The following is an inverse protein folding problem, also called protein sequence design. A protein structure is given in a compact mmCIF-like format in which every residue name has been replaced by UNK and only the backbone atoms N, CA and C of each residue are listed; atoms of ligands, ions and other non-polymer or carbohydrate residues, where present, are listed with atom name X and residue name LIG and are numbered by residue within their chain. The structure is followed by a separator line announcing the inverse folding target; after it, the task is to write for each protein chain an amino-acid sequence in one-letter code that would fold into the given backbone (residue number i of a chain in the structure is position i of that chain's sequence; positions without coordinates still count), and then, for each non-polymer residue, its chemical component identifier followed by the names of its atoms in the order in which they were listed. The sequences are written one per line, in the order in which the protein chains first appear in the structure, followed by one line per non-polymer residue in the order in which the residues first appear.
data_IF_124664117900
#
_entry.id   IF_124664117900
#
_cell.length_a   1.000
_cell.length_b   1.000
_cell.length_c   1.000
_cell.angle_alpha   90.00
_cell.angle_beta   90.00
_cell.angle_gamma   90.00
#
_symmetry.space_group_name_H-M   'P 1'
#
loop_
_entity.id
_entity.type
_entity.pdbx_description
1 polymer ?
#
# COMPACT_ATOMS: atom_id res chain seq x y z
N UNK A 1 15.22 3.76 8.52
CA UNK A 1 14.88 2.68 8.33
C UNK A 1 13.11 2.76 8.75
N UNK A 2 12.05 2.31 8.40
CA UNK A 2 10.81 2.54 8.52
C UNK A 2 10.18 0.93 9.13
N UNK A 3 9.79 0.78 10.15
CA UNK A 3 9.11 -0.22 11.09
C UNK A 3 7.57 0.30 11.00
N UNK A 4 6.42 -0.64 11.05
CA UNK A 4 5.25 -1.05 11.19
C UNK A 4 5.00 -1.27 12.33
N UNK A 5 4.63 -0.50 13.30
CA UNK A 5 4.01 -0.72 14.79
C UNK A 5 2.88 -1.09 14.65
N UNK A 6 1.78 -0.66 14.60
CA UNK A 6 0.50 -1.27 14.52
C UNK A 6 -0.18 -1.16 13.06
N UNK A 7 -0.32 -2.51 12.64
CA UNK A 7 -1.09 -3.21 11.27
C UNK A 7 -2.60 -2.34 11.08
N UNK A 8 -2.92 -1.68 9.72
CA UNK A 8 -4.00 -1.40 9.07
C UNK A 8 -5.03 -2.34 9.75
N UNK A 9 -6.60 -1.47 10.25
CA UNK A 9 -7.34 -2.12 10.44
C UNK A 9 -8.39 -1.99 9.27
N UNK A 10 -8.48 -1.01 8.06
CA UNK A 10 -9.68 -0.98 7.44
C UNK A 10 -8.35 -0.82 5.66
N UNK A 11 -9.05 -1.50 4.79
CA UNK A 11 -8.31 -1.30 3.52
C UNK A 11 -9.06 -0.17 2.22
N UNK A 12 -8.42 0.19 1.60
CA UNK A 12 -9.53 1.41 0.69
C UNK A 12 -10.02 0.32 -0.14
N UNK A 13 -9.53 -0.98 -0.25
CA UNK A 13 -10.84 -1.86 -1.47
C UNK A 13 -10.93 -3.09 -0.35
N UNK A 14 -12.02 -3.50 -0.78
CA UNK A 14 -12.95 -4.70 -0.15
C UNK A 14 -12.73 -6.14 -0.69
N UNK A 15 -12.68 -6.88 -0.26
CA UNK A 15 -12.45 -8.35 -0.69
C UNK A 15 -13.99 -8.58 -1.74
N UNK A 16 -14.70 -7.74 -1.38
CA UNK A 16 -16.36 -7.65 -2.27
C UNK A 16 -15.85 -7.54 -3.84
N UNK A 17 -15.39 -6.28 -3.62
CA UNK A 17 -15.05 -5.02 -4.58
C UNK A 17 -13.93 -5.87 -5.44
N UNK A 18 -12.87 -6.65 -5.31
CA UNK A 18 -12.06 -7.70 -5.74
C UNK A 18 -12.78 -8.80 -6.39
N UNK A 19 -13.41 -9.18 -5.89
CA UNK A 19 -14.31 -10.40 -6.59
C UNK A 19 -14.70 -10.15 -7.69
N UNK A 20 -15.55 -8.91 -7.20
CA UNK A 20 -16.53 -8.43 -8.73
C UNK A 20 -15.81 -7.74 -9.28
N UNK A 21 -14.40 -7.57 -9.58
CA UNK A 21 -13.38 -7.00 -11.11
C UNK A 21 -12.88 -8.60 -11.04
N UNK A 22 -12.53 -9.76 -10.44
CA UNK A 22 -11.98 -10.55 -11.07
C UNK A 22 -12.58 -11.56 -11.49
N UNK A 23 -13.95 -11.00 -11.19
CA UNK A 23 -15.64 -11.92 -11.84
C UNK A 23 -15.12 -13.55 -10.49
N UNK A 24 -14.73 -13.26 -9.76
CA UNK A 24 -14.49 -14.35 -8.34
C UNK A 24 -15.71 -14.81 -7.75
N UNK A 25 -15.82 -16.06 -7.76
CA UNK A 25 -16.89 -16.14 -7.24
C UNK A 25 -16.81 -17.12 -6.37
N UNK A 26 -17.62 -17.15 -4.54
CA UNK A 26 -17.22 -18.38 -3.57
C UNK A 26 -16.28 -17.50 -2.50
N UNK A 27 -16.26 -18.14 -1.69
CA UNK A 27 -15.95 -17.44 -0.22
C UNK A 27 -14.21 -18.06 0.28
N UNK A 28 -14.10 -19.67 -0.52
CA UNK A 28 -12.59 -20.17 -0.26
C UNK A 28 -11.32 -19.43 0.44
N UNK A 29 -11.41 -18.22 -0.72
CA UNK A 29 -10.26 -17.56 -0.68
C UNK A 29 -10.20 -16.11 -0.36
N UNK A 30 -11.45 -16.41 0.33
CA UNK A 30 -11.20 -14.57 0.76
C UNK A 30 -10.31 -14.26 1.94
N UNK A 31 -9.93 -15.19 2.60
CA UNK A 31 -8.74 -14.78 3.66
C UNK A 31 -7.58 -14.63 2.69
N UNK A 32 -7.15 -15.02 1.53
CA UNK A 32 -6.19 -14.81 1.15
C UNK A 32 -5.97 -14.11 0.21
N UNK A 33 -7.78 -13.20 -0.31
CA UNK A 33 -7.97 -12.19 -1.00
C UNK A 33 -7.57 -11.38 -0.07
N UNK A 34 -7.83 -10.67 1.15
CA UNK A 34 -7.72 -10.03 1.71
C UNK A 34 -6.36 -9.52 2.34
N UNK A 35 -5.19 -10.95 2.01
CA UNK A 35 -3.70 -10.52 2.48
C UNK A 35 -3.17 -9.89 1.33
N UNK A 36 -3.55 -10.57 -0.26
CA UNK A 36 -3.25 -9.92 -0.83
C UNK A 36 -3.64 -8.39 -1.28
N UNK A 37 -4.58 -7.70 -0.40
CA UNK A 37 -5.32 -6.16 -0.89
C UNK A 37 -4.44 -5.74 0.28
N UNK A 38 -4.01 -6.29 1.36
CA UNK A 38 -2.69 -5.37 2.12
C UNK A 38 -1.51 -5.14 2.01
N UNK A 39 -1.14 -6.97 1.16
CA UNK A 39 0.46 -6.60 0.42
C UNK A 39 0.20 -5.44 -0.93
N UNK A 40 -0.96 -6.13 -1.79
CA UNK A 40 -0.85 -4.75 -2.74
C UNK A 40 -0.94 -3.26 -2.33
N UNK A 41 -1.85 -3.02 -1.33
CA UNK A 41 -1.69 -1.75 -0.70
C UNK A 41 -0.39 -0.76 0.04
N UNK A 42 0.29 -2.18 0.64
CA UNK A 42 1.52 -1.58 1.36
C UNK A 42 2.77 -1.43 0.00
N UNK A 43 2.74 -2.54 -1.47
CA UNK A 43 3.46 -2.26 -2.48
C UNK A 43 2.79 -0.38 -3.04
N UNK A 44 2.02 0.03 -3.27
CA UNK A 44 1.46 1.12 -3.57
C UNK A 44 1.66 2.01 -3.00
N UNK A 45 1.91 1.88 -1.24
CA UNK A 45 2.02 2.85 -0.48
C UNK A 45 3.58 3.47 -0.95
N UNK A 46 4.01 2.29 -0.45
CA UNK A 46 5.64 2.11 -0.89
C UNK A 46 6.47 3.42 -2.51
N UNK A 47 5.61 2.96 -3.23
CA UNK A 47 5.69 3.23 -4.36
C UNK A 47 5.67 4.79 -4.99
N UNK A 48 4.57 5.22 -4.21
CA UNK A 48 3.73 6.30 -4.32
C UNK A 48 3.91 7.30 -2.98
N UNK A 49 4.53 6.91 -1.90
CA UNK A 49 4.54 7.58 -0.83
C UNK A 49 3.08 8.14 -0.26
N UNK A 50 1.96 7.57 -0.33
CA UNK A 50 0.86 8.27 -0.63
C UNK A 50 0.08 7.37 0.17
N UNK A 51 -0.36 7.43 1.60
CA UNK A 51 -1.23 6.85 2.39
C UNK A 51 -2.54 6.49 2.39
N UNK A 52 -2.76 4.91 2.19
CA UNK A 52 -3.92 4.60 2.11
C UNK A 52 -4.80 3.64 2.86
N UNK A 53 -4.25 3.54 4.15
CA UNK A 53 -4.41 3.13 5.34
C UNK A 53 -4.12 3.44 6.55
N UNK A 54 -5.29 3.79 7.54
CA UNK A 54 -4.22 4.05 9.00
C UNK A 54 -3.99 2.89 9.56
N UNK A 55 -2.46 3.38 10.07
CA UNK A 55 -1.26 2.66 9.97
C UNK A 55 -0.38 3.45 11.58
N UNK A 56 0.69 2.59 12.08
CA UNK A 56 1.51 3.58 12.73
C UNK A 56 2.67 2.53 12.52
N UNK A 57 3.67 3.82 12.75
CA UNK A 57 5.00 3.57 12.11
C UNK A 57 6.16 4.37 13.15
N UNK A 58 7.48 3.29 13.18
CA UNK A 58 8.60 4.04 13.67
C UNK A 58 9.23 3.89 12.59
N UNK A 59 10.44 5.40 12.43
CA UNK A 59 10.88 6.01 11.32
C UNK A 59 12.14 7.03 12.10
N UNK A 60 12.92 6.07 11.15
CA UNK A 60 14.65 6.93 11.16
C UNK A 60 15.06 7.55 10.28
N UNK A 61 15.07 9.04 10.32
CA UNK A 61 15.98 9.57 9.02
C UNK A 61 16.74 9.19 8.59
N UNK A 62 16.94 9.61 7.59
CA UNK A 62 19.09 9.02 7.08
C UNK A 62 19.73 10.75 7.16
N UNK A 63 18.60 11.54 7.28
CA UNK A 63 19.46 13.12 7.20
C UNK A 63 18.50 14.18 7.74
N UNK A 64 18.81 15.80 8.26
CA UNK A 64 18.19 16.42 8.48
C UNK A 64 17.25 17.19 7.52
N UNK A 65 15.79 17.28 7.68
CA UNK A 65 15.09 17.47 6.50
C UNK A 65 14.44 16.84 5.67
N UNK A 66 14.59 15.19 6.17
CA UNK A 66 14.02 14.02 5.25
C UNK A 66 12.40 14.36 5.16
N UNK A 67 11.80 14.15 4.67
CA UNK A 67 10.27 14.23 5.12
C UNK A 67 9.83 12.63 5.21
N UNK A 68 8.41 12.72 5.96
CA UNK A 68 8.18 11.41 6.09
C UNK A 68 7.93 10.18 4.69
N UNK A 69 7.80 9.45 4.88
CA UNK A 69 8.13 8.57 3.65
C UNK A 69 6.54 8.02 3.17
N UNK A 70 5.40 8.28 3.83
CA UNK A 70 4.19 8.10 3.80
C UNK A 70 3.43 8.99 4.49
N UNK A 71 2.95 9.83 3.75
CA UNK A 71 1.42 10.67 4.20
C UNK A 71 0.70 10.84 3.07
N UNK A 72 -0.62 11.43 4.02
CA UNK A 72 -0.97 12.43 4.70
C UNK A 72 -0.59 11.32 6.48
N UNK A 73 0.22 12.33 7.49
CA UNK A 73 0.52 11.56 8.37
C UNK A 73 0.08 12.48 9.83
N UNK A 74 -0.07 12.23 10.99
CA UNK A 74 0.31 12.93 11.86
C UNK A 74 1.69 12.36 13.12
N UNK A 75 2.58 12.74 13.05
CA UNK A 75 3.76 12.85 14.08
C UNK A 75 3.30 13.05 15.76
N UNK A 76 3.30 11.12 16.30
CA UNK A 76 2.79 11.27 17.42
C UNK A 76 3.99 11.27 18.71
N UNK A 77 5.29 10.90 18.17
CA UNK A 77 6.19 11.15 19.38
C UNK A 77 6.68 12.69 19.55
N UNK A 78 7.57 12.97 20.40
CA UNK A 78 7.73 14.34 20.75
C UNK A 78 8.81 14.75 19.42
N UNK A 79 8.70 16.09 19.69
CA UNK A 79 9.87 17.28 18.53
C UNK A 79 10.94 16.66 19.45
N UNK A 80 12.50 15.73 18.01
CA UNK A 80 13.27 15.76 18.65
C UNK A 80 13.65 14.19 18.54
N UNK A 81 12.57 13.25 19.32
CA UNK A 81 12.75 12.05 19.92
C UNK A 81 12.79 11.27 18.45
N UNK A 82 14.08 10.07 18.60
CA UNK A 82 14.06 9.12 17.59
C UNK A 82 13.91 7.73 18.45
N UNK A 83 13.18 6.86 17.44
CA UNK A 83 12.50 7.13 15.85
C UNK A 83 11.65 7.89 15.95
N UNK A 84 11.17 8.45 14.82
CA UNK A 84 9.96 9.46 14.92
C UNK A 84 8.98 8.54 14.73
N UNK A 85 7.78 8.49 15.22
CA UNK A 85 6.49 7.66 15.54
C UNK A 85 5.11 8.32 14.75
N UNK A 86 4.93 8.04 14.02
CA UNK A 86 3.62 8.86 13.28
C UNK A 86 2.92 7.68 12.87
N UNK A 87 1.65 8.06 12.59
CA UNK A 87 0.30 7.42 11.91
C UNK A 87 -0.15 8.43 11.01
N UNK A 88 -0.46 7.14 9.70
CA UNK A 88 -0.93 7.36 8.41
C UNK A 88 -2.62 8.49 9.18
N UNK A 89 -2.92 8.90 7.93
CA UNK A 89 -4.59 9.65 8.03
C UNK A 89 -4.74 10.30 6.76
N UNK A 90 -5.18 8.43 6.23
CA UNK A 90 -5.27 8.81 4.57
C UNK A 90 -7.06 9.61 4.97
N UNK A 91 -7.01 10.63 3.52
CA UNK A 91 -8.41 11.06 3.06
C UNK A 91 -9.10 9.63 2.25
N UNK A 92 -10.03 10.00 1.34
CA UNK A 92 -10.54 9.21 0.46
C UNK A 92 -8.97 8.58 -0.72
N UNK A 93 -9.23 7.50 -0.90
CA UNK A 93 -8.80 6.78 -1.66
C UNK A 93 -8.62 7.12 -3.39
N UNK A 94 -7.26 7.89 -3.82
CA UNK A 94 -7.91 7.96 -5.52
C UNK A 94 -8.17 6.70 -6.23
N UNK A 95 -9.64 7.01 -7.01
CA UNK A 95 -9.90 5.58 -7.64
C UNK A 95 -8.71 4.92 -8.81
N UNK A 96 -7.76 5.70 -9.18
CA UNK A 96 -6.59 5.41 -9.76
C UNK A 96 -5.37 4.63 -8.52
N UNK A 97 -5.17 5.21 -7.55
CA UNK A 97 -4.59 3.55 -6.83
C UNK A 97 -5.31 2.57 -5.84
N UNK A 98 -6.65 2.59 -5.75
CA UNK A 98 -7.41 1.70 -5.49
C UNK A 98 -7.20 0.57 -6.69
N UNK A 99 -7.48 1.22 -8.02
CA UNK A 99 -7.37 0.30 -9.58
C UNK A 99 -5.91 -0.21 -9.20
N UNK A 100 -4.94 0.17 -8.84
CA UNK A 100 -3.84 -0.25 -8.71
C UNK A 100 -3.85 -1.58 -7.95
N UNK A 101 -3.98 -1.26 -6.78
CA UNK A 101 -4.16 -2.15 -6.18
C UNK A 101 -5.10 -3.62 -6.42
N UNK A 102 -6.38 -3.33 -7.30
CA UNK A 102 -7.01 -4.13 -7.76
C UNK A 102 -6.16 -4.95 -8.67
N UNK A 103 -5.45 -4.16 -9.76
CA UNK A 103 -4.49 -4.72 -10.73
C UNK A 103 -3.38 -5.71 -10.30
N UNK A 104 -2.76 -5.81 -8.90
CA UNK A 104 -1.64 -6.46 -8.37
C UNK A 104 -2.32 -7.46 -7.82
N UNK A 105 -3.74 -7.71 -6.88
CA UNK A 105 -4.54 -8.51 -6.34
C UNK A 105 -4.84 -9.70 -7.57
N UNK A 106 -4.70 -9.18 -9.40
CA UNK A 106 -5.70 -10.11 -9.98
C UNK A 106 -4.09 -10.78 -10.14
N UNK A 107 -2.81 -10.12 -10.37
CA UNK A 107 -1.48 -10.62 -10.55
C UNK A 107 -1.30 -11.92 -9.98
N UNK A 108 -1.56 -11.31 -8.43
CA UNK A 108 -0.83 -12.15 -7.15
C UNK A 108 -2.51 -13.77 -7.55
N UNK A 109 -3.34 -13.06 -7.68
CA UNK A 109 -4.55 -14.64 -7.66
C UNK A 109 -4.21 -15.10 -9.34
N UNK A 110 -3.45 -14.87 -10.55
CA UNK A 110 -3.03 -15.24 -11.18
C UNK A 110 -1.83 -16.17 -11.33
N UNK A 111 -0.75 -16.07 -10.33
CA UNK A 111 0.22 -16.64 -10.54
C UNK A 111 0.80 -16.45 -9.06
N UNK A 112 -0.06 -17.77 -8.28
CA UNK A 112 -0.20 -18.39 -7.02
C UNK A 112 0.72 -18.77 -6.49
N UNK A 113 1.30 -19.15 -7.63
CA UNK A 113 2.92 -20.50 -7.74
C UNK A 113 3.93 -19.73 -7.21
N UNK A 114 5.17 -19.91 -6.80
CA UNK A 114 6.01 -19.02 -6.49
C UNK A 114 7.04 -19.21 -7.04
N UNK A 115 6.90 -19.51 -8.74
CA UNK A 115 8.18 -19.93 -9.66
C UNK A 115 8.03 -18.81 -10.67
N UNK A 116 6.98 -17.71 -10.29
CA UNK A 116 6.97 -16.44 -11.41
C UNK A 116 7.98 -15.93 -11.23
N UNK A 117 8.52 -15.71 -12.69
CA UNK A 117 9.98 -14.38 -12.84
C UNK A 117 9.13 -13.45 -13.21
N UNK A 118 8.04 -13.17 -13.25
CA UNK A 118 7.63 -11.78 -13.75
C UNK A 118 7.38 -10.80 -12.26
N UNK A 119 8.27 -9.74 -12.42
CA UNK A 119 7.62 -9.08 -11.25
C UNK A 119 6.27 -8.27 -11.29
N UNK A 120 5.62 -8.80 -9.91
CA UNK A 120 4.12 -8.25 -10.62
C UNK A 120 3.95 -6.54 -10.49
N UNK A 121 5.10 -6.03 -9.90
CA UNK A 121 4.93 -3.93 -9.96
C UNK A 121 5.45 -3.83 -11.44
N UNK A 122 5.93 -4.89 -12.53
CA UNK A 122 5.81 -4.47 -13.50
C UNK A 122 5.31 -4.40 -14.51
N UNK A 123 3.78 -4.39 -14.39
CA UNK A 123 2.67 -4.57 -15.12
C UNK A 123 2.40 -2.93 -15.88
N UNK A 124 2.85 -2.62 -17.40
CA UNK A 124 2.43 -1.23 -17.50
C UNK A 124 1.30 -0.63 -16.87
N UNK A 125 0.02 -1.68 -16.85
CA UNK A 125 -1.26 -0.62 -16.30
C UNK A 125 -1.22 -0.51 -15.42
N UNK A 126 -0.55 -1.08 -14.16
CA UNK A 126 -0.23 -0.59 -12.93
C UNK A 126 0.56 0.61 -12.55
N UNK A 127 1.82 0.50 -13.59
CA UNK A 127 2.86 2.17 -13.69
C UNK A 127 1.73 2.89 -13.75
N UNK A 128 1.10 2.69 -14.96
CA UNK A 128 0.24 3.92 -15.64
C UNK A 128 -0.34 4.33 -14.59
N UNK A 129 -1.50 3.75 -13.61
CA UNK A 129 -2.14 4.05 -12.72
C UNK A 129 -1.73 4.99 -11.53
N UNK A 130 -0.20 4.16 -11.07
CA UNK A 130 0.52 5.09 -9.81
C UNK A 130 1.47 6.66 -10.24
N UNK A 131 1.91 6.21 -11.48
CA UNK A 131 3.02 7.40 -12.15
C UNK A 131 2.14 8.77 -11.76
N UNK A 132 1.15 9.17 -11.31
CA UNK A 132 0.91 10.67 -11.21
C UNK A 132 1.28 10.83 -9.78
N UNK A 133 1.36 9.97 -8.96
CA UNK A 133 1.79 9.98 -7.70
C UNK A 133 2.74 9.41 -7.06
N UNK A 134 3.65 9.02 -8.21
CA UNK A 134 4.84 8.26 -7.32
C UNK A 134 5.32 10.19 -6.92
N UNK A 135 6.57 9.45 -5.89
CA UNK A 135 6.98 10.55 -5.30
C UNK A 135 8.02 10.26 -6.02
N UNK A 136 8.64 11.61 -6.42
CA UNK A 136 10.89 11.64 -7.03
C UNK A 136 11.40 11.77 -6.09
N UNK A 137 12.05 11.59 -4.90
CA UNK A 137 12.53 11.47 -4.55
C UNK A 137 13.86 12.20 -4.93
N UNK A 138 14.58 13.37 -4.66
CA UNK A 138 15.76 13.67 -4.96
C UNK A 138 17.29 13.04 -4.77
#
# INVERSE_FOLDING_TARGET
MLYLMTAATAEPVTVAEAKARLRFDGDALDADISKMISAAREVVEQQTGYALADASYAWSPGGAGDVLPIQPATVTSEAGARPILFTTTPGPAPEALRTAILLLVGDMLANTEASVSVQLHDNPAFQTMIFPYRRVLP
#
